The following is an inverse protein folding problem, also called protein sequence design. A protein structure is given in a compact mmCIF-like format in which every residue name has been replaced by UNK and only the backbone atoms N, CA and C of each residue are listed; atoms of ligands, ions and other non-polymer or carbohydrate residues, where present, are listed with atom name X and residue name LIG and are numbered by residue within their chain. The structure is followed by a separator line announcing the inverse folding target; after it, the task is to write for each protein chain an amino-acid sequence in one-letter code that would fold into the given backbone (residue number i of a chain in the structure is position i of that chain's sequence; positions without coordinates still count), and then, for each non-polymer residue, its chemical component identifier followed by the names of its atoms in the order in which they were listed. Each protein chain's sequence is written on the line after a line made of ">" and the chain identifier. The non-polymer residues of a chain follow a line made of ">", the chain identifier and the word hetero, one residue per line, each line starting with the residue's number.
data_IF_155641757838
#
_entry.id   IF_155641757838
#
_cell.length_a   1.000
_cell.length_b   1.000
_cell.length_c   1.000
_cell.angle_alpha   90.00
_cell.angle_beta   90.00
_cell.angle_gamma   90.00
#
_symmetry.space_group_name_H-M   'P 1'
#
loop_
_entity.id
_entity.type
_entity.pdbx_description
1 polymer ?
#
# COMPACT_ATOMS: atom_id res chain seq x y z
N UNK A 1 20.50 42.58 8.95
CA UNK A 1 21.36 41.77 9.81
C UNK A 1 20.71 40.90 10.39
N UNK A 2 20.64 39.43 9.97
CA UNK A 2 21.37 39.01 9.26
C UNK A 2 20.27 37.46 8.36
N UNK A 3 20.15 37.72 7.23
CA UNK A 3 19.23 36.85 6.62
C UNK A 3 20.33 35.08 6.81
N UNK A 4 19.33 34.70 6.86
CA UNK A 4 20.24 32.58 7.59
C UNK A 4 19.21 31.89 6.43
N UNK A 5 19.66 31.81 5.23
CA UNK A 5 19.35 30.93 4.14
C UNK A 5 20.22 29.30 4.20
N UNK A 6 19.93 29.02 5.09
CA UNK A 6 20.28 27.37 5.56
C UNK A 6 20.28 26.42 3.72
N UNK A 7 21.32 26.63 2.65
CA UNK A 7 20.80 25.78 1.94
C UNK A 7 22.00 25.19 2.10
N UNK A 8 21.24 23.62 2.68
CA UNK A 8 21.48 22.47 2.75
C UNK A 8 22.18 22.01 1.37
N UNK A 9 23.33 21.82 1.19
CA UNK A 9 23.57 21.05 -0.13
C UNK A 9 22.82 19.56 0.63
N UNK A 10 21.74 19.50 -0.17
CA UNK A 10 21.34 18.02 -0.25
C UNK A 10 22.60 17.23 -1.21
N UNK A 11 23.24 16.83 -0.69
CA UNK A 11 24.22 15.25 -1.58
C UNK A 11 22.89 14.47 -2.10
N UNK A 12 22.51 14.63 -3.60
CA UNK A 12 22.17 14.01 -3.90
C UNK A 12 22.39 12.05 -3.18
N UNK A 13 21.34 11.82 -2.12
CA UNK A 13 21.36 10.33 -2.12
C UNK A 13 21.27 9.48 -2.62
N UNK A 14 21.75 8.70 -2.79
CA UNK A 14 21.34 7.51 -4.00
C UNK A 14 20.10 7.22 -4.12
N UNK A 15 19.32 6.78 -4.87
CA UNK A 15 17.74 6.64 -4.80
C UNK A 15 17.64 5.09 -4.38
N UNK A 16 18.70 4.48 -3.98
CA UNK A 16 18.69 3.03 -3.74
C UNK A 16 19.63 2.63 -2.49
N UNK A 17 19.75 1.74 -1.55
CA UNK A 17 20.92 1.79 -0.53
C UNK A 17 21.63 0.52 -1.12
N UNK A 18 22.96 0.81 -0.95
CA UNK A 18 23.54 -0.34 -1.60
C UNK A 18 23.57 -1.78 -0.95
N UNK A 19 22.78 -1.69 0.21
CA UNK A 19 22.54 -3.14 0.88
C UNK A 19 21.49 -3.07 1.51
N UNK A 20 20.57 -4.50 1.66
CA UNK A 20 19.39 -4.13 2.60
C UNK A 20 19.58 -3.87 4.11
N UNK A 21 18.71 -3.41 4.60
CA UNK A 21 18.99 -3.58 6.21
C UNK A 21 18.37 -4.73 6.75
N UNK A 22 19.78 -5.49 7.48
CA UNK A 22 19.50 -6.71 8.04
C UNK A 22 18.46 -6.89 8.56
N UNK A 23 17.56 -6.46 8.94
CA UNK A 23 15.94 -6.38 10.00
C UNK A 23 15.22 -7.15 8.57
N UNK A 24 15.68 -6.48 7.22
CA UNK A 24 14.32 -6.37 5.94
C UNK A 24 14.80 -7.55 5.30
N UNK A 25 16.14 -7.95 5.30
CA UNK A 25 16.98 -8.88 4.45
C UNK A 25 16.03 -9.99 3.85
N UNK A 26 15.94 -11.20 5.21
CA UNK A 26 14.96 -12.18 5.33
C UNK A 26 13.88 -12.10 4.45
N UNK A 27 12.89 -11.19 4.60
CA UNK A 27 11.62 -10.58 4.16
C UNK A 27 11.91 -10.61 2.94
N UNK A 28 13.05 -9.74 2.21
CA UNK A 28 13.11 -9.55 0.79
C UNK A 28 13.44 -10.80 -0.31
N UNK A 29 14.44 -11.45 0.20
CA UNK A 29 14.84 -12.84 -0.14
C UNK A 29 13.47 -14.05 0.03
N UNK A 30 12.46 -13.89 1.08
CA UNK A 30 11.22 -14.43 0.80
C UNK A 30 10.50 -14.29 -0.45
N UNK A 31 10.63 -12.98 -0.53
CA UNK A 31 9.52 -12.52 -1.30
C UNK A 31 10.08 -12.66 -2.88
N UNK A 32 11.85 -12.53 -3.23
CA UNK A 32 12.10 -12.83 -4.32
C UNK A 32 12.68 -14.43 -4.99
N UNK A 33 12.00 -15.54 -3.72
CA UNK A 33 12.30 -17.13 -3.57
C UNK A 33 10.78 -17.35 -4.01
N UNK A 34 9.40 -16.83 -3.28
CA UNK A 34 7.81 -16.84 -3.87
C UNK A 34 7.92 -16.31 -5.53
N UNK A 35 7.50 -14.93 -5.77
CA UNK A 35 8.16 -14.57 -6.94
C UNK A 35 8.67 -15.28 -8.02
N UNK A 36 9.95 -15.91 -7.69
CA UNK A 36 11.13 -16.01 -8.91
C UNK A 36 11.60 -15.18 -9.43
N UNK A 37 11.19 -13.82 -8.95
CA UNK A 37 12.11 -12.52 -9.07
C UNK A 37 13.32 -12.30 -8.18
N UNK A 38 14.12 -11.35 -9.03
CA UNK A 38 15.23 -10.69 -8.51
C UNK A 38 14.88 -9.25 -8.10
N UNK A 39 14.73 -8.32 -7.06
CA UNK A 39 15.13 -7.40 -6.88
C UNK A 39 16.84 -6.55 -8.03
N UNK A 40 16.31 -5.64 -8.44
CA UNK A 40 17.29 -5.04 -9.16
C UNK A 40 18.23 -3.79 -8.38
N UNK A 41 17.35 -3.32 -7.18
CA UNK A 41 18.46 -2.96 -5.91
C UNK A 41 17.53 -2.85 -4.58
N UNK A 42 18.55 -2.98 -3.74
CA UNK A 42 17.64 -2.66 -2.20
C UNK A 42 16.43 -1.37 -2.14
N UNK A 43 15.84 -1.82 -1.49
CA UNK A 43 14.60 -0.12 -1.42
C UNK A 43 15.04 -0.21 0.28
N UNK A 44 14.76 1.53 0.32
CA UNK A 44 14.74 2.29 1.62
C UNK A 44 13.41 1.71 2.63
N UNK A 45 13.66 1.08 4.07
CA UNK A 45 12.62 0.72 4.07
C UNK A 45 13.27 1.33 5.82
N UNK A 46 11.98 2.76 5.81
CA UNK A 46 12.21 3.38 7.37
C UNK A 46 11.05 2.96 8.17
N UNK A 47 11.76 3.35 9.42
CA UNK A 47 10.57 2.44 10.08
C UNK A 47 10.12 3.98 11.36
N UNK A 48 8.76 4.39 10.68
CA UNK A 48 8.62 5.66 11.75
C UNK A 48 7.98 5.78 13.02
N UNK A 49 8.34 6.49 13.86
CA UNK A 49 7.64 6.36 15.20
C UNK A 49 6.00 6.29 14.88
N UNK A 50 5.07 6.08 15.46
CA UNK A 50 3.80 6.28 15.38
C UNK A 50 2.96 7.26 14.79
N UNK A 51 3.40 8.37 15.77
CA UNK A 51 3.06 9.49 15.81
C UNK A 51 3.13 10.56 14.57
N UNK A 52 4.55 9.94 14.05
CA UNK A 52 5.31 10.60 12.63
C UNK A 52 4.41 10.09 11.74
N UNK A 53 4.16 8.68 11.54
CA UNK A 53 3.62 8.17 10.64
C UNK A 53 2.15 8.34 10.30
N UNK A 54 1.64 8.84 11.40
CA UNK A 54 0.29 8.88 11.38
C UNK A 54 0.29 10.21 10.41
N UNK A 55 0.76 11.20 10.82
CA UNK A 55 1.01 13.01 10.22
C UNK A 55 1.53 12.48 8.48
N UNK A 56 2.26 11.81 8.15
CA UNK A 56 2.68 11.42 6.79
C UNK A 56 1.84 10.97 6.22
N UNK A 57 0.60 9.95 6.68
CA UNK A 57 -0.61 9.39 6.13
C UNK A 57 -1.88 10.41 5.59
N UNK A 58 -1.52 11.61 6.45
CA UNK A 58 -2.55 12.56 6.32
C UNK A 58 -2.00 14.06 5.77
N UNK A 59 -0.51 14.10 5.34
CA UNK A 59 -0.21 15.22 5.28
C UNK A 59 -0.36 15.71 3.94
N UNK A 60 -0.59 16.47 3.26
CA UNK A 60 -0.12 16.98 1.88
C UNK A 60 0.73 17.46 1.61
N UNK A 61 1.72 17.57 2.36
CA UNK A 61 2.76 18.20 1.98
C UNK A 61 4.28 17.62 1.25
N UNK A 62 3.85 18.29 -0.57
CA UNK A 62 4.13 17.61 -1.19
C UNK A 62 3.48 17.58 -2.87
N UNK A 63 1.84 17.93 -2.26
CA UNK A 63 1.01 17.66 -3.82
C UNK A 63 0.90 19.16 -3.92
N UNK A 64 1.12 19.60 -4.78
CA UNK A 64 0.76 20.45 -5.38
C UNK A 64 -0.20 21.32 -5.91
N UNK A 65 -0.61 22.55 -6.00
CA UNK A 65 -2.02 23.45 -5.65
C UNK A 65 -3.11 22.31 -7.16
N UNK A 66 -2.84 22.24 -8.22
CA UNK A 66 -3.32 21.35 -8.97
C UNK A 66 -4.02 20.51 -8.52
N UNK A 67 -3.23 19.16 -8.70
CA UNK A 67 -2.91 18.20 -7.90
C UNK A 67 -3.96 17.85 -6.87
N UNK A 68 -3.92 18.91 -5.56
CA UNK A 68 -4.70 19.31 -4.75
C UNK A 68 -5.99 19.73 -5.03
N UNK A 69 -6.19 20.33 -6.23
CA UNK A 69 -7.94 20.50 -6.48
C UNK A 69 -8.12 19.45 -7.39
N UNK A 70 -7.41 18.77 -8.20
CA UNK A 70 -7.87 17.08 -8.68
C UNK A 70 -8.21 16.76 -7.62
N UNK A 71 -7.58 16.21 -6.91
CA UNK A 71 -8.29 15.40 -5.73
C UNK A 71 -9.36 15.43 -4.64
N UNK A 72 -9.52 16.85 -4.46
CA UNK A 72 -11.17 17.44 -4.38
C UNK A 72 -11.99 17.54 -5.09
N UNK A 73 -11.95 17.92 -6.32
CA UNK A 73 -12.93 17.34 -7.43
C UNK A 73 -13.18 15.74 -7.49
N UNK A 74 -12.68 15.06 -7.52
CA UNK A 74 -12.48 13.46 -7.53
C UNK A 74 -13.21 13.18 -6.13
N UNK A 75 -12.96 13.77 -5.19
CA UNK A 75 -13.72 13.58 -3.52
C UNK A 75 -15.35 13.81 -3.83
N UNK A 76 -15.25 15.05 -4.80
CA UNK A 76 -16.96 15.40 -4.77
C UNK A 76 -17.81 14.99 -5.69
N UNK A 77 -16.97 14.64 -6.88
CA UNK A 77 -17.70 13.41 -7.51
C UNK A 77 -18.38 12.11 -7.00
N UNK A 78 -16.99 11.69 -6.33
CA UNK A 78 -17.64 10.19 -5.67
C UNK A 78 -18.62 10.00 -4.74
N UNK A 79 -18.19 11.67 -3.86
CA UNK A 79 -19.59 12.20 -2.76
C UNK A 79 -20.95 12.42 -3.47
N UNK A 80 -20.95 12.91 -4.64
CA UNK A 80 -22.01 12.77 -5.63
C UNK A 80 -22.38 11.75 -6.48
N UNK A 81 -22.09 10.59 -6.43
CA UNK A 81 -22.29 9.14 -7.15
C UNK A 81 -22.62 8.36 -5.58
N UNK A 82 -22.00 8.40 -4.82
CA UNK A 82 -22.72 7.87 -3.23
C UNK A 82 -24.12 7.98 -2.90
N UNK A 83 -24.61 9.87 -2.98
CA UNK A 83 -25.66 10.12 -2.93
C UNK A 83 -26.72 9.88 -4.35
N UNK A 84 -26.45 9.58 -5.36
CA UNK A 84 -26.91 9.54 -6.51
C UNK A 84 -27.59 7.54 -6.53
N UNK A 85 -26.85 6.84 -5.87
CA UNK A 85 -27.05 5.31 -5.65
C UNK A 85 -27.71 5.61 -4.57
N UNK A 86 -27.65 6.19 -3.49
CA UNK A 86 -28.72 5.93 -2.35
C UNK A 86 -27.62 5.13 -1.28
N UNK A 87 -26.22 5.68 -1.51
CA UNK A 87 -25.33 5.00 -0.54
C UNK A 87 -24.89 5.93 0.54
N UNK A 88 -25.00 7.14 0.50
CA UNK A 88 -25.21 8.55 1.53
C UNK A 88 -26.89 9.33 1.01
N UNK A 89 -26.76 9.90 2.48
CA UNK A 89 -27.75 11.08 2.30
C UNK A 89 -26.56 12.70 3.06
N UNK A 90 -27.25 14.17 2.23
CA UNK A 90 -26.21 14.96 2.97
C UNK A 90 -25.01 14.99 2.68
N UNK A 91 -24.10 15.85 3.12
CA UNK A 91 -22.74 16.44 2.98
C UNK A 91 -22.29 15.43 3.52
N UNK A 92 -20.88 14.91 3.26
CA UNK A 92 -19.97 14.23 3.47
C UNK A 92 -18.43 14.73 3.21
N UNK A 93 -17.72 14.36 3.97
CA UNK A 93 -16.09 14.81 4.11
C UNK A 93 -15.74 13.75 3.83
N UNK A 94 -15.38 13.57 2.39
CA UNK A 94 -14.43 11.81 2.02
C UNK A 94 -13.06 11.97 2.15
N UNK A 95 -12.43 13.52 2.19
CA UNK A 95 -11.29 13.44 2.51
C UNK A 95 -10.76 13.14 3.99
N UNK A 96 -11.80 13.67 5.08
CA UNK A 96 -11.51 13.30 6.52
C UNK A 96 -11.92 11.74 6.39
N UNK A 97 -12.84 11.26 5.96
CA UNK A 97 -12.91 10.20 6.41
C UNK A 97 -12.19 9.29 5.90
N UNK A 98 -10.90 9.76 4.53
CA UNK A 98 -10.44 8.55 3.94
C UNK A 98 -8.96 8.44 4.95
N UNK A 99 -8.50 10.28 5.55
CA UNK A 99 -7.68 9.90 6.44
C UNK A 99 -7.50 9.61 7.60
N UNK A 100 -9.24 9.33 8.46
CA UNK A 100 -9.21 8.37 9.40
C UNK A 100 -9.55 6.83 8.86
N UNK A 101 -9.90 6.58 7.62
CA UNK A 101 -9.31 5.10 7.26
C UNK A 101 -8.16 4.66 7.67
N UNK A 102 -7.34 5.39 6.69
CA UNK A 102 -5.82 5.23 6.44
C UNK A 102 -4.88 5.29 7.82
N UNK A 103 -5.19 6.32 8.90
CA UNK A 103 -4.80 6.32 9.82
C UNK A 103 -4.84 4.91 11.24
N UNK A 104 -5.96 4.23 10.64
CA UNK A 104 -6.52 3.57 11.48
C UNK A 104 -5.89 2.07 11.13
N UNK A 105 -5.87 1.57 9.65
CA UNK A 105 -5.56 0.53 9.27
C UNK A 105 -4.01 0.42 8.81
N UNK A 106 -3.83 1.33 8.56
CA UNK A 106 -2.45 1.60 7.58
C UNK A 106 -0.91 1.26 8.80
N UNK A 107 -0.29 -0.06 8.38
CA UNK A 107 0.99 -0.58 9.37
C UNK A 107 2.00 0.11 8.53
N UNK A 108 2.08 0.17 7.68
CA UNK A 108 3.49 0.11 5.96
C UNK A 108 2.81 0.41 5.22
N UNK A 109 3.53 1.79 3.68
CA UNK A 109 3.02 1.30 2.67
C UNK A 109 4.43 1.81 2.02
N UNK A 110 4.45 1.55 1.11
CA UNK A 110 5.62 1.56 -0.31
C UNK A 110 4.90 2.70 -1.21
N UNK A 111 6.16 3.72 -1.24
CA UNK A 111 5.26 5.12 -1.84
C UNK A 111 6.53 4.39 -3.86
N UNK A 112 5.75 4.65 -4.51
CA UNK A 112 6.19 4.68 -6.11
C UNK A 112 7.13 6.04 -6.27
N UNK A 113 6.15 7.03 -5.78
CA UNK A 113 7.05 8.19 -6.18
C UNK A 113 8.67 8.42 -5.18
N UNK A 114 9.15 8.36 -4.42
CA UNK A 114 10.06 7.82 -3.74
C UNK A 114 11.08 6.80 -3.76
N UNK A 115 10.38 5.68 -3.87
CA UNK A 115 10.62 4.49 -4.13
C UNK A 115 11.07 3.76 -2.45
N UNK A 116 10.38 4.05 -1.75
CA UNK A 116 10.93 3.89 -0.01
C UNK A 116 9.43 3.19 0.53
N UNK A 117 10.21 2.21 1.48
CA UNK A 117 8.84 1.83 1.84
C UNK A 117 9.03 2.18 3.73
N UNK A 118 7.80 2.39 3.99
CA UNK A 118 7.52 3.26 5.40
C UNK A 118 7.21 2.33 6.36
N UNK A 119 7.59 2.00 7.47
CA UNK A 119 7.07 1.22 8.20
C UNK A 119 6.40 1.89 9.89
N UNK A 120 5.06 1.74 10.42
CA UNK A 120 4.69 2.38 11.08
C UNK A 120 5.54 1.54 12.24
N UNK A 121 5.97 2.53 13.51
CA UNK A 121 6.65 1.67 15.06
C UNK A 121 8.19 1.28 13.99
N UNK A 122 9.25 1.12 15.36
CA UNK A 122 10.23 0.88 15.53
C UNK A 122 10.85 -0.78 15.40
N UNK A 123 9.71 -1.48 15.86
CA UNK A 123 9.78 -2.58 15.99
C UNK A 123 9.11 -3.66 14.75
N UNK A 124 9.62 -4.96 14.60
CA UNK A 124 8.67 -5.15 13.45
C UNK A 124 7.65 -6.45 14.43
N UNK A 125 6.33 -6.11 14.17
CA UNK A 125 5.66 -7.38 14.94
C UNK A 125 5.32 -8.29 14.48
N UNK A 126 4.71 -9.16 14.83
CA UNK A 126 4.22 -10.61 13.36
C UNK A 126 3.12 -10.14 12.24
N UNK A 127 2.23 -8.95 12.70
CA UNK A 127 1.42 -7.88 11.61
C UNK A 127 2.27 -6.77 10.86
N UNK A 128 3.10 -6.50 11.40
CA UNK A 128 4.15 -5.64 10.75
C UNK A 128 4.96 -6.33 9.71
N UNK A 129 5.89 -7.82 9.92
CA UNK A 129 6.36 -8.60 9.51
C UNK A 129 5.40 -8.66 8.43
N UNK A 130 4.33 -9.21 7.95
CA UNK A 130 3.49 -10.10 7.25
C UNK A 130 3.31 -8.56 6.29
N UNK A 131 3.00 -7.86 6.69
CA UNK A 131 2.84 -6.37 6.03
C UNK A 131 3.68 -5.66 5.44
N UNK A 132 5.37 -6.18 5.80
CA UNK A 132 6.39 -5.79 5.22
C UNK A 132 6.77 -6.30 4.14
N UNK A 133 6.00 -7.65 4.11
CA UNK A 133 6.26 -8.98 2.85
C UNK A 133 5.12 -8.13 1.43
N UNK A 134 4.16 -7.61 2.02
CA UNK A 134 3.12 -7.03 1.38
C UNK A 134 4.17 -5.92 0.59
N UNK A 135 4.53 -4.88 0.75
CA UNK A 135 5.26 -3.83 0.84
C UNK A 135 6.16 -4.05 -0.45
N UNK A 136 6.78 -5.19 0.48
CA UNK A 136 7.87 -5.26 -0.46
C UNK A 136 7.75 -5.76 -1.87
N UNK A 137 6.60 -6.74 -1.76
CA UNK A 137 6.27 -7.16 -2.99
C UNK A 137 5.91 -6.10 -3.94
N UNK A 138 5.12 -5.02 -3.64
CA UNK A 138 4.99 -3.58 -4.50
C UNK A 138 6.25 -2.92 -4.78
N UNK A 139 7.43 -3.26 -3.93
CA UNK A 139 8.88 -2.03 -4.03
C UNK A 139 9.25 -3.66 -5.39
N UNK A 140 9.43 -4.96 -5.20
CA UNK A 140 9.46 -5.98 -6.73
C UNK A 140 8.51 -5.44 -7.82
N UNK A 141 7.37 -5.08 -7.82
CA UNK A 141 6.71 -5.10 -8.79
C UNK A 141 6.84 -4.15 -9.87
N UNK A 142 7.05 -2.74 -8.51
CA UNK A 142 7.37 -1.38 -9.15
C UNK A 142 9.12 -1.41 -10.23
N UNK A 143 9.69 -2.22 -9.24
CA UNK A 143 11.33 -2.63 -10.44
C UNK A 143 11.19 -3.49 -11.57
N UNK A 144 10.31 -3.95 -11.93
CA UNK A 144 10.03 -5.06 -12.86
C UNK A 144 8.64 -4.47 -14.00
N UNK A 145 7.89 -3.75 -13.37
CA UNK A 145 6.22 -3.51 -14.22
C UNK A 145 5.75 -2.20 -14.05
N UNK A 146 6.79 -1.57 -13.39
CA UNK A 146 6.45 -0.14 -13.64
C UNK A 146 4.80 0.92 -13.15
N UNK A 147 4.71 0.65 -11.33
CA UNK A 147 3.62 1.07 -10.55
C UNK A 147 3.30 2.57 -11.29
N UNK A 148 3.80 3.24 -11.67
CA UNK A 148 3.04 4.49 -12.44
C UNK A 148 2.40 4.78 -13.18
N UNK A 149 2.45 3.82 -14.16
CA UNK A 149 1.33 3.17 -14.77
C UNK A 149 -0.03 3.24 -14.08
N UNK A 150 -0.11 3.45 -13.02
CA UNK A 150 -1.46 3.56 -12.03
C UNK A 150 -1.76 5.27 -12.16
N UNK A 151 -1.17 5.80 -12.18
CA UNK A 151 -1.35 7.28 -12.15
C UNK A 151 -1.88 7.61 -13.12
N UNK A 152 -1.40 7.22 -14.48
CA UNK A 152 -1.64 7.71 -16.12
C UNK A 152 -2.41 6.89 -16.65
N UNK A 153 -3.67 5.87 -15.98
CA UNK A 153 -4.46 5.21 -16.42
C UNK A 153 -5.69 6.06 -16.81
N UNK A 154 -6.20 5.46 -18.03
CA UNK A 154 -7.11 6.59 -19.30
C UNK A 154 -8.07 6.65 -18.14
N UNK A 155 -8.69 5.99 -17.47
CA UNK A 155 -10.48 5.39 -16.78
C UNK A 155 -9.83 4.84 -15.42
N UNK A 156 -11.25 5.44 -14.26
CA UNK A 156 -11.07 4.91 -12.81
C UNK A 156 -10.87 3.44 -13.26
N UNK A 157 -12.11 2.92 -14.19
CA UNK A 157 -11.94 1.35 -14.02
C UNK A 157 -10.84 0.40 -14.79
N UNK A 158 -10.26 1.02 -15.73
CA UNK A 158 -8.73 0.65 -15.57
C UNK A 158 -7.56 0.68 -14.72
N UNK A 159 -8.17 1.75 -14.23
CA UNK A 159 -7.10 1.89 -13.08
C UNK A 159 -7.28 0.86 -11.69
N UNK A 160 -8.73 0.75 -11.63
CA UNK A 160 -9.31 -0.38 -10.35
C UNK A 160 -8.81 -1.66 -10.81
N UNK A 161 -8.68 -2.49 -11.99
CA UNK A 161 -8.55 -3.67 -12.38
C UNK A 161 -7.19 -4.02 -12.16
N UNK A 162 -6.36 -2.69 -12.54
CA UNK A 162 -4.93 -2.90 -12.68
C UNK A 162 -4.41 -2.72 -11.23
N UNK A 163 -5.12 -2.03 -9.81
CA UNK A 163 -4.92 -2.15 -8.49
C UNK A 163 -5.19 -3.50 -7.93
N UNK A 164 -6.16 -4.12 -8.80
CA UNK A 164 -6.64 -5.57 -8.19
C UNK A 164 -5.80 -6.82 -8.64
N UNK A 165 -5.34 -6.66 -9.90
CA UNK A 165 -4.09 -7.09 -9.99
C UNK A 165 -2.96 -6.79 -8.95
N UNK A 166 -2.51 -5.60 -8.65
CA UNK A 166 -1.21 -5.13 -7.96
C UNK A 166 -1.20 -5.79 -6.46
N UNK A 167 -2.11 -5.32 -5.84
CA UNK A 167 -2.75 -6.20 -5.11
C UNK A 167 -3.22 -7.39 -4.26
N UNK A 168 -3.63 -8.42 -5.09
CA UNK A 168 -3.70 -9.29 -5.40
C UNK A 168 -2.76 -10.22 -5.62
N UNK A 169 -1.72 -9.58 -6.04
CA UNK A 169 0.15 -10.43 -6.09
C UNK A 169 0.62 -9.84 -4.84
N UNK A 170 0.29 -8.80 -3.76
CA UNK A 170 1.07 -8.59 -3.33
C UNK A 170 0.43 -9.03 -1.63
N UNK A 171 -0.94 -9.61 -1.64
CA UNK A 171 -2.20 -10.49 -0.69
C UNK A 171 -1.32 -12.12 -1.01
N UNK A 172 -0.99 -12.47 -1.91
CA UNK A 172 -0.75 -13.41 -2.88
C UNK A 172 0.45 -14.34 -1.65
N UNK A 173 1.44 -13.01 -1.92
CA UNK A 173 2.94 -13.58 -1.46
C UNK A 173 2.93 -13.35 -0.45
N UNK A 174 1.99 -12.14 0.05
CA UNK A 174 2.03 -12.05 1.90
C UNK A 174 1.17 -13.44 2.87
N UNK A 175 0.40 -14.44 2.19
CA UNK A 175 -0.30 -15.74 2.37
C UNK A 175 0.64 -16.74 2.68
N UNK A 176 1.67 -16.50 1.69
CA UNK A 176 2.27 -17.43 0.79
C UNK A 176 3.32 -17.37 2.28
N UNK A 177 4.22 -16.38 2.82
CA UNK A 177 4.94 -16.13 3.99
C UNK A 177 3.88 -16.23 5.23
N UNK A 178 2.76 -16.31 5.99
CA UNK A 178 1.80 -16.73 6.58
C UNK A 178 2.06 -18.40 6.97
N UNK A 179 1.52 -18.76 5.98
CA UNK A 179 2.01 -20.20 5.33
C UNK A 179 3.16 -21.11 5.29
N UNK A 180 4.30 -20.15 5.76
CA UNK A 180 5.71 -20.92 5.44
C UNK A 180 6.00 -20.91 7.00
N UNK A 181 5.59 -20.10 7.78
CA UNK A 181 5.32 -19.82 9.45
C UNK A 181 5.16 -20.96 10.06
N UNK A 182 5.71 -21.17 11.62
CA UNK A 182 5.30 -22.08 12.30
C UNK A 182 3.73 -21.96 12.63
N UNK A 183 2.74 -22.82 13.14
CA UNK A 183 1.67 -23.04 13.65
C UNK A 183 1.90 -21.52 15.26
N UNK A 184 2.58 -21.98 15.46
CA UNK A 184 2.83 -20.54 16.74
C UNK A 184 2.99 -19.20 16.53
N UNK A 185 3.52 -18.92 15.35
CA UNK A 185 3.89 -17.51 14.62
C UNK A 185 2.43 -17.66 13.79
N UNK A 186 1.96 -18.42 13.13
CA UNK A 186 0.45 -17.96 12.62
C UNK A 186 -0.38 -17.84 13.80
N UNK A 187 -0.84 -18.55 14.98
CA UNK A 187 -1.58 -18.04 15.82
C UNK A 187 -1.20 -16.79 16.43
N UNK A 188 0.27 -16.41 16.29
CA UNK A 188 0.73 -15.06 17.03
C UNK A 188 0.21 -13.49 15.68
N UNK A 189 -0.15 -13.93 14.61
CA UNK A 189 -0.25 -13.34 13.39
C UNK A 189 -1.68 -13.08 13.39
N UNK A 190 -2.67 -14.16 13.95
CA UNK A 190 -4.04 -14.14 13.94
C UNK A 190 -4.81 -13.44 15.22
N UNK A 191 -3.81 -13.31 16.36
CA UNK A 191 -4.26 -12.52 17.16
C UNK A 191 -4.07 -11.31 16.66
N UNK A 192 -2.91 -10.91 16.25
CA UNK A 192 -2.12 -9.19 16.11
C UNK A 192 -3.19 -8.78 14.85
N UNK A 193 -3.58 -9.65 14.28
CA UNK A 193 -4.41 -8.94 12.77
C UNK A 193 -5.96 -9.12 13.79
N UNK A 194 -6.43 -10.02 14.45
CA UNK A 194 -7.61 -10.03 15.03
C UNK A 194 -7.86 -8.52 15.95
N UNK A 195 -6.56 -8.26 16.58
CA UNK A 195 -6.30 -7.18 17.35
C UNK A 195 -6.37 -6.09 16.09
N UNK A 196 -5.68 -5.53 15.65
CA UNK A 196 -5.59 -4.20 14.50
C UNK A 196 -7.01 -4.46 13.99
N UNK A 197 -8.20 -5.38 13.25
CA UNK A 197 -9.07 -5.33 12.73
C UNK A 197 -10.59 -4.48 13.93
N UNK A 198 -10.04 -5.46 15.14
CA UNK A 198 -10.99 -4.51 16.22
C UNK A 198 -10.81 -3.25 16.13
N UNK A 199 -9.23 -2.19 16.74
CA UNK A 199 -8.86 -1.64 16.84
C UNK A 199 -9.30 0.00 15.47
N UNK A 200 -9.50 -0.92 13.66
CA UNK A 200 -9.39 -0.05 12.88
C UNK A 200 -10.70 -0.27 12.63
N UNK A 201 -11.78 -1.22 12.74
CA UNK A 201 -12.96 -0.73 13.04
C UNK A 201 -14.00 0.30 13.78
N UNK A 202 -13.15 0.13 15.39
CA UNK A 202 -13.42 1.34 16.40
C UNK A 202 -13.01 2.44 15.43
N UNK A 203 -11.65 3.07 15.01
CA UNK A 203 -11.48 4.07 14.46
C UNK A 203 -11.88 4.39 13.47
N UNK A 204 -12.41 3.86 13.08
CA UNK A 204 -13.27 3.73 11.25
C UNK A 204 -14.87 4.30 11.99
N UNK A 205 -15.56 3.97 13.03
CA UNK A 205 -17.15 4.94 13.05
C UNK A 205 -17.33 5.84 12.54
N UNK A 206 -18.09 5.95 11.44
CA UNK A 206 -18.51 6.97 10.71
C UNK A 206 -18.21 7.14 9.45
N UNK A 207 -16.97 6.15 9.08
CA UNK A 207 -16.48 6.23 7.95
C UNK A 207 -17.89 5.39 7.09
N UNK A 208 -17.78 5.98 5.53
CA UNK A 208 -19.37 5.59 5.04
C UNK A 208 -18.64 3.90 4.48
N UNK A 209 -19.43 3.35 4.41
CA UNK A 209 -19.03 1.76 3.96
C UNK A 209 -19.02 1.34 2.86
N UNK A 210 -19.38 2.09 1.65
CA UNK A 210 -19.27 2.44 0.38
C UNK A 210 -17.51 2.95 0.05
N UNK A 211 -17.51 3.51 1.23
CA UNK A 211 -15.88 4.28 0.69
C UNK A 211 -14.80 2.90 1.26
N UNK A 212 -15.10 2.29 2.70
CA UNK A 212 -14.71 1.01 3.35
C UNK A 212 -14.52 0.20 1.74
N UNK A 213 -15.91 -0.30 1.36
CA UNK A 213 -15.89 -1.35 0.61
C UNK A 213 -15.18 -1.09 -0.51
N UNK A 214 -14.76 0.05 -0.96
CA UNK A 214 -14.13 0.67 -1.76
C UNK A 214 -12.57 0.18 -2.23
N UNK A 215 -12.29 0.88 -1.11
CA UNK A 215 -11.43 0.72 -0.35
C UNK A 215 -10.01 -1.01 -0.41
N UNK A 216 -11.55 -1.61 0.35
CA UNK A 216 -11.11 -3.36 0.52
C UNK A 216 -11.28 -4.12 -0.56
N UNK A 217 -11.98 -3.59 -1.59
CA UNK A 217 -12.06 -4.12 -3.38
C UNK A 217 -11.10 -5.13 -3.44
N UNK A 218 -9.73 -4.41 -3.65
CA UNK A 218 -8.49 -5.10 -4.53
C UNK A 218 -7.97 -6.11 -3.78
N UNK A 219 -7.87 -5.76 -2.35
CA UNK A 219 -7.45 -6.80 -1.18
C UNK A 219 -8.79 -8.05 -1.49
N UNK A 220 -9.73 -7.77 -1.17
CA UNK A 220 -10.62 -9.28 -1.54
C UNK A 220 -10.70 -9.86 -2.87
N UNK A 221 -11.00 -8.86 -3.74
CA UNK A 221 -11.17 -9.69 -5.33
C UNK A 221 -9.56 -10.28 -6.07
N UNK A 222 -8.24 -9.27 -5.64
CA UNK A 222 -7.42 -9.75 -5.90
C UNK A 222 -7.10 -11.52 -5.98
N UNK A 223 -6.87 -11.76 -4.55
CA UNK A 223 -6.46 -12.97 -4.40
C UNK A 223 -7.36 -14.04 -5.26
N UNK A 224 -8.82 -13.99 -4.95
CA UNK A 224 -9.50 -14.59 -6.68
C UNK A 224 -9.28 -14.48 -7.86
N UNK A 225 -9.12 -13.39 -8.43
CA UNK A 225 -7.99 -13.36 -9.46
C UNK A 225 -6.89 -13.97 -9.63
N UNK A 226 -6.12 -13.80 -8.46
CA UNK A 226 -4.70 -14.66 -8.54
C UNK A 226 -5.03 -15.61 -8.67
N UNK A 227 -6.08 -16.49 -7.65
CA UNK A 227 -5.92 -18.00 -8.21
C UNK A 227 -6.32 -18.65 -9.21
N UNK A 228 -7.28 -17.32 -9.90
CA UNK A 228 -7.47 -17.94 -11.72
C UNK A 228 -6.05 -17.90 -12.44
N UNK A 229 -5.40 -16.24 -11.95
CA UNK A 229 -3.92 -16.41 -13.22
C UNK A 229 -3.12 -17.51 -12.77
N UNK A 230 -2.56 -18.18 -11.37
CA UNK A 230 -2.01 -18.94 -11.13
C UNK A 230 -2.26 -20.43 -11.74
N UNK A 231 -3.63 -20.88 -11.85
CA UNK A 231 -4.35 -22.08 -12.59
C UNK A 231 -4.44 -21.90 -13.87
N UNK A 232 -4.21 -20.83 -14.43
CA UNK A 232 -4.02 -21.11 -16.43
C UNK A 232 -2.10 -20.92 -16.52
N UNK A 233 -1.62 -20.26 -15.54
CA UNK A 233 -0.01 -20.22 -16.12
C UNK A 233 1.12 -19.95 -14.54
N UNK A 234 0.64 -19.93 -13.91
CA UNK A 234 1.46 -19.07 -12.39
C UNK A 234 1.77 -17.82 -12.54
N UNK A 235 3.11 -17.83 -11.92
CA UNK A 235 3.37 -16.46 -12.26
C UNK A 235 3.80 -16.10 -13.65
N UNK A 236 4.15 -16.84 -14.43
CA UNK A 236 4.11 -16.54 -16.14
C UNK A 236 2.93 -15.19 -16.64
N UNK A 237 2.11 -16.14 -15.77
CA UNK A 237 0.05 -15.02 -16.31
C UNK A 237 0.02 -13.83 -15.19
N UNK A 238 0.55 -13.59 -13.85
CA UNK A 238 0.73 -12.29 -13.19
C UNK A 238 1.51 -11.87 -13.65
N UNK A 239 2.48 -11.71 -13.98
CA UNK A 239 3.59 -11.03 -14.87
C UNK A 239 2.92 -10.87 -16.18
N UNK A 240 2.47 -11.15 -16.59
CA UNK A 240 1.72 -10.95 -17.64
C UNK A 240 0.59 -9.96 -17.62
N UNK A 241 -0.01 -10.48 -16.72
CA UNK A 241 -1.32 -9.38 -16.17
C UNK A 241 -0.64 -7.95 -15.39
N UNK A 242 0.56 -8.01 -14.92
CA UNK A 242 1.14 -7.29 -14.30
C UNK A 242 2.13 -6.46 -15.57
N UNK A 243 2.36 -6.43 -16.91
CA UNK A 243 2.65 -5.58 -17.95
C UNK A 243 1.69 -5.01 -18.87
N UNK A 244 0.46 -5.68 -18.43
CA UNK A 244 -0.94 -5.63 -19.58
C UNK A 244 -2.04 -6.08 -18.75
N UNK A 245 -2.59 -4.93 -17.88
CA UNK A 245 -3.68 -5.29 -16.92
C UNK A 245 -5.22 -5.24 -18.52
N UNK A 246 -6.05 -6.39 -17.39
CA UNK A 246 -7.24 -6.49 -18.20
C UNK A 246 -8.29 -5.44 -18.78
#
# INVERSE_FOLDING_TARGET
>A
VVIGAAVALIAATKPYPDAWDPRVEPFAAFVEQERGLQFEHPVYVDFIPDAEFDALLTDDEGIDGEEAAARQEAYEQYGELLRALGLHEGPIDLEAQTDQMYSAGVLAYYSSDDKRVRVKGEQLTPDVEVTLVHELTHALQDQHFDLDVLDTAETTSASDAFRTVVEGDAVWVEDAYVASLSDAEQDEIDDAESEGIEEATEASEGVNDALIASFGAPYILGPAYQSLLHAQGGYDEVDRALRTPP
#
